data_IF_786813920888
#
_entry.id   IF_786813920888
#
_cell.length_a   1.000
_cell.length_b   1.000
_cell.length_c   1.000
_cell.angle_alpha   90.00
_cell.angle_beta   90.00
_cell.angle_gamma   90.00
#
_symmetry.space_group_name_H-M   'P 1'
#
loop_
_entity.id
_entity.type
_entity.pdbx_description
1 polymer ?
#
# COMPACT_ATOMS: atom_id res chain seq x y z
N UNK A 1 -9.71 1.77 -7.16
CA UNK A 1 -8.37 2.19 -5.63
C UNK A 1 -8.84 3.35 -5.05
N UNK A 2 -9.50 4.22 -5.66
CA UNK A 2 -10.64 5.27 -4.43
C UNK A 2 -11.38 4.90 -3.36
N UNK A 3 -12.23 4.41 -3.86
CA UNK A 3 -13.22 3.65 -3.27
C UNK A 3 -12.48 2.74 -1.74
N UNK A 4 -11.44 1.81 -2.11
CA UNK A 4 -10.80 0.88 -1.22
C UNK A 4 -10.15 1.87 -0.12
N UNK A 5 -9.38 2.67 -0.59
CA UNK A 5 -8.61 4.10 0.36
C UNK A 5 -9.83 4.59 1.30
N UNK A 6 -10.83 5.06 0.44
CA UNK A 6 -12.01 6.01 1.23
C UNK A 6 -12.58 4.64 2.16
N UNK A 7 -13.01 3.86 2.40
CA UNK A 7 -13.70 2.58 2.97
C UNK A 7 -12.96 2.17 4.16
N UNK A 8 -11.54 1.97 3.98
CA UNK A 8 -10.14 1.40 5.24
C UNK A 8 -9.83 2.75 5.64
N UNK A 9 -10.16 4.39 5.26
CA UNK A 9 -10.06 5.80 5.49
C UNK A 9 -10.78 5.87 6.81
N UNK A 10 -12.31 5.68 6.24
CA UNK A 10 -13.57 5.48 6.96
C UNK A 10 -13.81 5.13 8.23
N UNK A 11 -13.15 3.47 7.97
CA UNK A 11 -13.23 2.46 9.15
C UNK A 11 -11.83 2.85 10.11
N UNK A 12 -11.01 3.19 9.30
CA UNK A 12 -9.77 3.80 10.69
C UNK A 12 -10.51 4.98 11.30
N UNK A 13 -10.97 5.87 10.99
CA UNK A 13 -11.25 6.74 11.82
C UNK A 13 -12.32 6.62 12.78
N UNK A 14 -13.11 5.90 12.40
CA UNK A 14 -14.18 5.29 13.29
C UNK A 14 -13.50 4.70 14.62
N UNK A 15 -12.98 3.67 14.58
CA UNK A 15 -11.68 2.92 15.50
C UNK A 15 -11.03 4.01 16.24
N UNK A 16 -10.37 5.11 15.67
CA UNK A 16 -9.71 6.14 16.52
C UNK A 16 -10.77 6.85 17.50
N UNK A 17 -11.57 7.06 16.44
CA UNK A 17 -12.59 7.67 17.41
C UNK A 17 -13.02 6.83 19.03
N UNK A 18 -12.79 5.80 18.33
CA UNK A 18 -13.51 5.05 19.69
C UNK A 18 -12.14 4.80 21.11
N UNK A 19 -11.03 4.67 20.48
CA UNK A 19 -10.20 5.13 21.04
C UNK A 19 -9.16 5.84 21.04
N UNK A 20 -9.09 7.29 21.41
CA UNK A 20 -8.69 8.53 20.89
C UNK A 20 -6.65 8.40 21.43
N UNK A 21 -6.67 7.55 22.16
CA UNK A 21 -5.28 7.68 23.27
C UNK A 21 -4.22 6.70 22.06
N UNK A 22 -4.79 6.14 20.96
CA UNK A 22 -3.90 5.77 19.86
C UNK A 22 -3.23 6.95 19.59
N UNK A 23 -4.07 8.71 19.19
CA UNK A 23 -2.88 9.25 18.84
C UNK A 23 -1.85 9.56 19.76
N UNK A 24 -1.30 9.16 20.51
CA UNK A 24 -0.23 9.52 21.30
C UNK A 24 1.04 8.75 20.91
N UNK A 25 0.62 7.63 19.74
CA UNK A 25 1.99 6.69 19.01
C UNK A 25 2.37 7.72 17.89
N UNK A 26 1.55 9.02 17.13
CA UNK A 26 2.24 9.95 16.59
C UNK A 26 3.62 10.84 17.14
N UNK A 27 3.80 10.72 18.63
CA UNK A 27 4.44 11.55 19.41
C UNK A 27 6.61 10.31 19.12
N UNK A 28 6.98 10.68 18.44
CA UNK A 28 8.35 10.07 18.29
C UNK A 28 9.00 9.66 19.11
N UNK A 29 8.97 10.39 20.67
CA UNK A 29 9.30 9.86 21.94
C UNK A 29 8.56 8.06 22.33
N UNK A 30 7.90 8.22 21.90
CA UNK A 30 7.17 6.71 22.20
C UNK A 30 8.07 5.69 21.35
N UNK A 31 8.13 5.74 19.98
CA UNK A 31 9.15 5.02 18.99
C UNK A 31 10.15 4.87 19.60
N UNK A 32 10.95 5.84 20.04
CA UNK A 32 12.22 6.11 20.69
C UNK A 32 12.19 4.97 22.39
N UNK A 33 11.26 5.23 23.03
CA UNK A 33 11.02 4.81 23.80
C UNK A 33 10.80 2.81 23.60
N UNK A 34 9.83 2.77 22.66
CA UNK A 34 10.29 1.72 22.01
C UNK A 34 11.13 0.36 21.58
N UNK A 35 12.26 1.53 21.13
CA UNK A 35 13.58 0.92 20.68
C UNK A 35 14.19 0.77 21.55
N UNK A 36 14.17 1.55 22.83
CA UNK A 36 14.91 1.35 23.93
C UNK A 36 14.60 0.47 25.17
N UNK A 37 13.27 0.01 25.43
CA UNK A 37 12.86 -0.71 26.19
C UNK A 37 12.68 -1.80 25.60
N UNK A 38 12.69 -2.75 24.45
CA UNK A 38 12.19 -3.47 23.97
C UNK A 38 13.35 -3.82 22.51
N UNK A 39 14.54 -3.86 22.70
CA UNK A 39 15.29 -3.85 21.53
C UNK A 39 15.30 -4.69 20.58
N UNK A 40 15.09 -6.20 21.12
CA UNK A 40 14.96 -7.18 19.87
C UNK A 40 13.74 -7.26 18.93
N UNK A 41 12.63 -6.77 20.18
CA UNK A 41 11.51 -7.08 19.10
C UNK A 41 11.23 -5.52 18.56
N UNK A 42 11.99 -4.55 18.66
CA UNK A 42 11.98 -3.67 18.06
C UNK A 42 12.95 -3.66 16.82
N UNK A 43 13.89 -4.42 16.81
CA UNK A 43 14.83 -4.99 15.82
C UNK A 43 13.89 -5.71 14.50
N UNK A 44 12.97 -6.52 15.22
CA UNK A 44 12.32 -7.33 14.06
C UNK A 44 10.79 -6.39 13.70
N UNK A 45 10.56 -5.29 13.87
CA UNK A 45 9.72 -4.15 14.01
C UNK A 45 10.02 -3.47 13.12
N UNK A 46 11.27 -3.37 12.97
CA UNK A 46 12.11 -2.01 12.04
C UNK A 46 12.30 -2.93 11.05
N UNK A 47 12.09 -4.26 10.70
CA UNK A 47 12.23 -4.60 9.90
C UNK A 47 11.29 -4.96 9.17
N UNK A 48 10.01 -5.04 9.76
CA UNK A 48 8.40 -5.10 9.11
C UNK A 48 7.93 -3.52 8.49
N UNK A 49 8.90 -2.22 9.03
CA UNK A 49 8.81 -1.00 8.44
C UNK A 49 9.78 -1.32 7.01
N UNK A 50 10.80 -1.98 7.16
CA UNK A 50 11.55 -1.66 6.48
C UNK A 50 11.27 -2.50 4.79
N UNK A 51 10.14 -3.41 5.09
CA UNK A 51 9.47 -4.44 4.05
C UNK A 51 8.18 -2.92 3.32
N UNK A 52 8.21 -1.82 3.67
CA UNK A 52 7.25 -1.07 3.24
C UNK A 52 8.25 -0.17 1.99
N UNK A 53 9.67 -0.43 1.94
CA UNK A 53 10.25 0.61 1.01
C UNK A 53 10.23 -0.24 -0.26
N UNK A 54 9.82 -1.05 0.20
CA UNK A 54 9.45 -2.11 -1.64
C UNK A 54 8.56 -1.73 -2.07
N UNK A 55 7.31 -1.38 -1.62
CA UNK A 55 6.34 0.15 -2.10
C UNK A 55 6.65 1.05 -2.59
N UNK A 56 7.43 1.97 -1.82
CA UNK A 56 8.26 2.83 -2.56
C UNK A 56 9.18 2.63 -3.84
N UNK A 57 9.34 2.09 -3.88
CA UNK A 57 10.51 1.33 -5.21
C UNK A 57 9.27 1.50 -6.28
N UNK A 58 8.51 0.50 -6.17
CA UNK A 58 7.20 0.36 -7.23
C UNK A 58 6.43 1.50 -7.75
N UNK A 59 6.13 2.33 -6.75
CA UNK A 59 5.74 3.99 -6.76
C UNK A 59 6.89 4.43 -7.84
N UNK A 60 8.15 4.83 -7.77
CA UNK A 60 9.06 5.07 -8.32
C UNK A 60 9.34 4.76 -9.97
N UNK A 61 9.09 3.36 -9.94
CA UNK A 61 9.04 2.77 -11.38
C UNK A 61 8.20 3.24 -12.10
N UNK A 62 6.43 3.58 -11.21
CA UNK A 62 5.74 3.98 -12.04
C UNK A 62 5.84 5.95 -12.22
N UNK A 63 7.01 6.57 -11.95
CA UNK A 63 7.07 7.58 -12.25
C UNK A 63 7.80 8.04 -13.68
N UNK A 64 8.14 6.95 -14.66
CA UNK A 64 8.40 6.74 -15.65
C UNK A 64 7.26 6.58 -16.88
N UNK A 65 5.50 6.60 -16.46
CA UNK A 65 4.96 6.59 -16.84
C UNK A 65 3.96 7.79 -16.65
N UNK A 66 3.67 7.71 -15.18
CA UNK A 66 2.60 8.84 -15.06
C UNK A 66 3.09 10.49 -14.61
N UNK A 67 4.88 10.48 -14.64
CA UNK A 67 5.32 11.61 -14.00
C UNK A 67 5.17 12.20 -12.73
N UNK A 68 5.88 13.01 -11.99
CA UNK A 68 6.42 12.91 -10.53
C UNK A 68 4.84 13.60 -10.25
N UNK A 69 3.82 14.70 -10.33
CA UNK A 69 3.24 15.26 -10.03
C UNK A 69 1.71 14.54 -9.84
N UNK A 70 0.98 13.70 -10.59
CA UNK A 70 -0.05 13.01 -10.08
C UNK A 70 0.32 12.06 -8.86
N UNK A 71 1.37 11.31 -9.03
CA UNK A 71 1.80 10.35 -7.95
C UNK A 71 2.24 11.48 -6.63
N UNK A 72 2.70 12.31 -6.82
CA UNK A 72 2.48 13.21 -5.58
C UNK A 72 1.12 13.78 -4.57
N UNK A 73 -0.21 14.21 -5.82
CA UNK A 73 -1.03 14.53 -5.84
C UNK A 73 -1.70 13.68 -4.78
N UNK A 74 -1.97 12.12 -5.48
CA UNK A 74 -2.52 11.14 -5.12
C UNK A 74 -2.25 10.49 -3.76
N UNK A 75 -0.67 10.51 -3.82
CA UNK A 75 -0.01 9.94 -2.57
C UNK A 75 -0.53 10.62 -1.33
N UNK A 76 -0.23 11.67 -1.03
CA UNK A 76 -0.65 13.00 0.22
C UNK A 76 -1.77 12.93 0.41
N UNK A 77 -2.80 12.96 -0.66
CA UNK A 77 -4.36 13.65 -1.14
C UNK A 77 -5.07 12.07 -0.41
N UNK A 78 -4.76 10.81 -1.36
CA UNK A 78 -5.54 10.17 -0.63
C UNK A 78 -4.75 8.82 -0.09
N UNK A 79 -4.07 8.58 -0.53
CA UNK A 79 -3.77 7.04 -0.30
C UNK A 79 -2.72 7.15 1.00
N UNK A 80 -1.63 8.14 1.80
CA UNK A 80 -0.79 8.21 2.76
C UNK A 80 -2.14 8.07 3.97
N UNK A 81 -3.01 9.18 4.16
CA UNK A 81 -3.96 9.95 5.02
C UNK A 81 -4.79 8.74 5.25
N UNK A 82 -5.18 7.84 4.45
CA UNK A 82 -5.99 6.72 4.45
C UNK A 82 -5.33 5.44 5.07
N UNK A 83 -3.95 5.63 4.75
CA UNK A 83 -3.33 4.30 5.62
C UNK A 83 -2.94 4.90 6.42
N UNK A 84 -2.53 5.90 7.06
CA UNK A 84 -2.45 6.23 8.20
C UNK A 84 -3.49 5.82 9.51
N UNK A 85 -5.06 6.72 8.91
CA UNK A 85 -5.99 6.45 9.32
C UNK A 85 -6.29 4.91 9.82
N UNK A 86 -5.95 3.96 8.66
CA UNK A 86 -6.34 2.69 8.73
C UNK A 86 -5.37 1.70 10.14
N UNK A 87 -3.99 2.01 9.48
CA UNK A 87 -3.30 1.31 10.95
C UNK A 87 -3.33 1.77 12.04
N UNK A 88 -2.96 3.01 11.88
CA UNK A 88 -3.88 3.95 13.86
C UNK A 88 -5.40 3.04 14.28
N UNK A 89 -6.42 2.94 13.25
CA UNK A 89 -7.75 2.55 13.59
C UNK A 89 -7.31 1.29 13.94
N UNK A 90 -6.81 0.38 13.33
CA UNK A 90 -6.51 -1.31 13.92
C UNK A 90 -5.80 -1.54 15.37
N UNK A 91 -4.61 -0.40 15.58
CA UNK A 91 -4.05 -0.13 16.59
C UNK A 91 -5.01 0.38 17.69
N UNK A 92 -5.93 1.04 17.66
CA UNK A 92 -7.06 1.59 18.44
C UNK A 92 -7.85 0.63 19.10
N UNK A 93 -8.25 -0.16 17.93
CA UNK A 93 -9.17 -1.66 17.89
C UNK A 93 -8.90 -2.93 19.22
N UNK A 94 -7.52 -2.64 18.85
CA UNK A 94 -5.79 -3.90 19.56
C UNK A 94 -5.73 -3.24 21.14
N UNK A 95 -5.78 -1.85 21.39
CA UNK A 95 -5.76 -1.29 22.66
C UNK A 95 -7.04 -1.75 23.17
N UNK A 96 -8.65 -1.54 22.63
CA UNK A 96 -10.01 -1.85 23.16
C UNK A 96 -10.05 -3.51 23.07
N UNK A 97 -9.58 -4.62 22.39
CA UNK A 97 -9.63 -5.43 22.32
C UNK A 97 -8.76 -6.84 21.74
N UNK A 98 -7.81 -7.04 22.43
CA UNK A 98 -6.62 -7.74 22.22
C UNK A 98 -7.12 -8.56 21.78
N UNK A 99 -8.20 -9.77 21.60
CA UNK A 99 -8.57 -10.75 20.66
C UNK A 99 -8.73 -10.52 19.70
N UNK A 100 -8.80 -9.13 19.28
CA UNK A 100 -8.57 -8.97 17.29
C UNK A 100 -7.53 -9.35 16.83
N UNK A 101 -6.20 -9.73 17.67
CA UNK A 101 -4.76 -9.87 16.78
C UNK A 101 -5.61 -10.94 15.70
N UNK A 102 -6.36 -11.74 16.02
CA UNK A 102 -6.39 -12.78 14.78
C UNK A 102 -6.43 -12.39 13.46
N UNK A 103 -7.38 -11.24 13.23
CA UNK A 103 -7.41 -10.77 11.90
C UNK A 103 -7.77 -9.49 12.11
N UNK A 104 -7.15 -8.47 12.63
CA UNK A 104 -7.08 -6.69 13.08
C UNK A 104 -7.70 -5.75 12.20
N UNK A 105 -7.58 -6.30 10.35
CA UNK A 105 -8.05 -5.82 9.36
C UNK A 105 -9.53 -6.18 9.35
N UNK A 106 -9.92 -7.23 9.32
CA UNK A 106 -11.60 -7.43 9.19
C UNK A 106 -12.32 -7.03 10.55
N UNK A 107 -11.53 -7.07 11.70
CA UNK A 107 -12.40 -6.74 12.86
C UNK A 107 -12.43 -5.69 12.94
N UNK A 108 -11.86 -4.65 12.38
CA UNK A 108 -12.37 -3.08 11.98
C UNK A 108 -13.52 -2.67 11.77
N UNK A 109 -14.59 -3.89 10.92
CA UNK A 109 -15.25 -3.51 10.39
C UNK A 109 -16.50 -4.43 11.12
N UNK A 110 -17.88 -3.54 11.31
CA UNK A 110 -19.07 -4.23 12.03
C UNK A 110 -19.43 -5.80 10.84
N UNK A 111 -19.98 -6.82 11.68
CA UNK A 111 -19.99 -8.18 10.53
C UNK A 111 -20.59 -7.86 9.81
N UNK A 112 -21.95 -7.24 9.33
CA UNK A 112 -22.51 -7.16 8.13
C UNK A 112 -21.56 -6.24 7.06
N UNK A 113 -20.67 -5.67 7.38
CA UNK A 113 -19.65 -5.10 6.20
C UNK A 113 -18.98 -5.99 5.65
N UNK A 114 -18.36 -6.92 6.46
CA UNK A 114 -17.36 -7.68 6.08
C UNK A 114 -17.30 -8.41 4.41
N UNK A 115 -18.46 -8.74 4.59
CA UNK A 115 -18.78 -9.42 3.08
C UNK A 115 -18.85 -8.21 1.76
N UNK A 116 -18.97 -7.10 1.57
CA UNK A 116 -18.80 -6.21 1.19
C UNK A 116 -17.29 -5.67 1.22
N UNK A 117 -16.62 -6.23 2.14
CA UNK A 117 -15.35 -5.71 2.47
C UNK A 117 -14.44 -6.54 1.97
N UNK A 118 -14.51 -7.83 1.64
CA UNK A 118 -13.98 -9.07 1.31
C UNK A 118 -14.12 -8.58 -0.40
N UNK A 119 -15.04 -8.47 -0.51
CA UNK A 119 -15.05 -8.31 -2.24
C UNK A 119 -14.21 -7.34 -2.97
N UNK A 120 -14.77 -6.06 -1.84
CA UNK A 120 -14.34 -4.79 -2.23
C UNK A 120 -12.28 -5.00 -2.60
N UNK A 121 -12.02 -5.82 -1.33
CA UNK A 121 -10.71 -6.29 -1.04
C UNK A 121 -9.86 -6.83 -2.56
N UNK A 122 -10.91 -7.62 -2.91
CA UNK A 122 -10.69 -8.88 -4.75
C UNK A 122 -10.26 -8.01 -5.55
N UNK A 123 -11.40 -6.83 -5.46
CA UNK A 123 -11.40 -5.88 -6.89
C UNK A 123 -10.21 -5.44 -6.62
N UNK A 124 -10.00 -4.59 -5.80
CA UNK A 124 -8.49 -3.55 -5.33
C UNK A 124 -7.38 -4.95 -5.92
N UNK A 125 -7.20 -6.17 -5.33
CA UNK A 125 -6.14 -6.92 -5.77
C UNK A 125 -6.43 -7.22 -6.31
N UNK A 126 -6.96 -7.46 -7.70
CA UNK A 126 -6.82 -7.70 -8.82
C UNK A 126 -6.45 -6.13 -9.81
N UNK A 127 -6.56 -5.24 -9.32
CA UNK A 127 -6.41 -3.74 -9.93
C UNK A 127 -4.99 -3.56 -9.72
N UNK A 128 -4.39 -4.24 -8.11
CA UNK A 128 -2.77 -3.93 -8.21
C UNK A 128 -2.12 -4.63 -8.71
N UNK A 129 -2.68 -6.16 -9.04
CA UNK A 129 -1.83 -7.06 -9.95
C UNK A 129 -1.65 -6.64 -11.68
N UNK A 130 -2.44 -5.69 -12.04
CA UNK A 130 -2.31 -5.59 -12.96
C UNK A 130 -1.67 -4.34 -13.23
N UNK A 131 -1.50 -3.64 -12.10
CA UNK A 131 -0.55 -2.28 -12.17
C UNK A 131 0.99 -3.17 -11.88
N UNK A 132 1.38 -4.00 -11.37
CA UNK A 132 2.64 -4.46 -11.50
C UNK A 132 2.91 -5.44 -12.83
N UNK A 133 2.09 -5.68 -13.26
CA UNK A 133 2.24 -6.49 -14.37
C UNK A 133 2.71 -5.18 -15.47
N UNK A 134 2.03 -4.21 -15.62
CA UNK A 134 2.31 -3.02 -16.93
C UNK A 134 3.39 -2.52 -16.04
N UNK A 135 3.95 -2.28 -14.92
CA UNK A 135 4.91 -2.02 -14.35
C UNK A 135 6.41 -2.99 -15.07
N UNK A 136 6.19 -4.47 -14.55
CA UNK A 136 7.23 -5.11 -15.20
C UNK A 136 7.31 -4.86 -16.61
N UNK A 137 6.12 -4.62 -17.21
CA UNK A 137 6.79 -4.28 -18.98
C UNK A 137 7.38 -3.37 -19.52
N UNK A 138 7.11 -2.53 -18.49
CA UNK A 138 8.12 -1.02 -18.16
C UNK A 138 9.33 -1.22 -18.52
N UNK A 139 9.78 -1.64 -17.01
CA UNK A 139 10.98 -2.14 -16.94
C UNK A 139 11.76 -3.11 -17.70
N UNK A 140 11.06 -4.35 -18.31
CA UNK A 140 11.95 -5.33 -19.20
C UNK A 140 11.97 -4.35 -20.52
N UNK A 141 11.39 -3.06 -20.94
CA UNK A 141 11.92 -2.38 -22.03
C UNK A 141 13.03 -1.93 -21.73
N UNK A 142 12.99 -1.15 -20.63
CA UNK A 142 14.18 -0.14 -20.08
C UNK A 142 15.31 -1.16 -20.35
N UNK A 143 15.63 -2.57 -19.73
CA UNK A 143 16.50 -3.36 -19.24
C UNK A 143 16.55 -3.55 -20.60
N UNK A 144 16.30 -3.85 -21.59
CA UNK A 144 16.27 -4.50 -22.88
C UNK A 144 16.81 -3.13 -24.10
N UNK A 145 16.72 -2.11 -23.86
CA UNK A 145 17.50 -0.72 -24.22
C UNK A 145 18.86 -0.86 -23.48
N UNK A 146 18.98 -0.92 -22.48
CA UNK A 146 20.22 -0.92 -21.39
C UNK A 146 21.33 -1.96 -21.59
N UNK A 147 20.70 -2.98 -22.92
CA UNK A 147 21.42 -4.79 -23.26
C UNK A 147 21.45 -4.99 -22.18
N UNK A 148 20.75 -5.36 -20.71
CA UNK A 148 20.49 -6.16 -19.90
C UNK A 148 19.83 -7.53 -20.34
N UNK A 149 18.80 -6.73 -21.28
CA UNK A 149 17.97 -8.06 -21.98
C UNK A 149 18.12 -8.83 -23.58
N UNK A 150 17.81 -9.85 -23.58
CA UNK A 150 17.89 -9.51 -25.27
C UNK A 150 16.62 -9.21 -25.96
N UNK A 151 16.72 -8.61 -27.53
CA UNK A 151 15.36 -8.01 -27.87
C UNK A 151 14.56 -8.61 -28.05
N UNK A 152 13.01 -8.45 -26.61
CA UNK A 152 11.93 -8.96 -26.92
C UNK A 152 10.97 -8.00 -28.27
N UNK A 153 9.43 -9.18 -28.29
CA UNK A 153 8.44 -8.66 -29.39
C UNK A 153 8.12 -7.52 -27.99
N UNK A 154 8.00 -6.25 -28.59
CA UNK A 154 7.09 -5.23 -27.51
C UNK A 154 6.04 -4.61 -28.21
N UNK A 155 4.87 -4.91 -28.24
CA UNK A 155 3.25 -4.82 -28.52
C UNK A 155 2.70 -3.20 -27.99
N UNK A 156 2.50 -2.59 -28.90
CA UNK A 156 2.39 -1.00 -28.31
C UNK A 156 0.66 -1.60 -28.46
N UNK A 157 -0.23 -1.27 -27.16
CA UNK A 157 -1.17 -1.44 -26.71
C UNK A 157 -1.88 0.05 -27.00
N UNK A 158 -1.36 0.94 -26.92
CA UNK A 158 -2.03 2.29 -27.95
C UNK A 158 -1.22 3.09 -28.52
N UNK A 159 -1.70 3.50 -29.40
CA UNK A 159 -1.02 4.76 -30.41
C UNK A 159 -0.69 6.05 -29.95
N UNK A 160 -1.20 6.13 -29.06
CA UNK A 160 -1.07 7.80 -28.53
C UNK A 160 0.15 7.95 -27.42
N UNK A 161 -0.07 6.72 -26.69
CA UNK A 161 0.72 6.27 -25.07
C UNK A 161 1.69 5.19 -25.48
N UNK A 162 2.99 5.90 -25.40
CA UNK A 162 4.24 5.13 -25.77
C UNK A 162 5.16 4.44 -24.53
N UNK A 163 3.94 4.36 -23.27
CA UNK A 163 4.10 3.84 -22.29
C UNK A 163 3.30 2.27 -21.86
N UNK A 164 2.23 2.50 -23.01
CA UNK A 164 1.19 1.49 -22.82
C UNK A 164 1.79 0.10 -23.54
N UNK A 165 2.51 -1.13 -23.26
CA UNK A 165 3.35 -1.67 -24.22
C UNK A 165 3.04 -3.18 -23.17
N UNK A 166 2.86 -4.32 -23.92
CA UNK A 166 2.53 -5.94 -23.36
C UNK A 166 3.73 -6.32 -24.09
N UNK A 167 4.38 -6.93 -23.61
CA UNK A 167 5.28 -7.78 -23.65
C UNK A 167 5.34 -9.17 -23.32
N UNK A 168 4.40 -10.14 -24.45
CA UNK A 168 4.56 -11.49 -24.29
C UNK A 168 5.58 -12.45 -23.69
N UNK A 169 6.61 -12.45 -23.76
CA UNK A 169 7.67 -13.09 -23.27
C UNK A 169 7.57 -13.00 -21.73
N UNK A 170 7.01 -12.05 -20.74
CA UNK A 170 7.18 -11.64 -19.46
C UNK A 170 6.03 -12.22 -18.84
N UNK A 171 4.88 -12.59 -19.33
CA UNK A 171 3.75 -12.94 -18.65
C UNK A 171 3.08 -14.23 -19.22
#
# INVERSE_FOLDING_TARGET
>A
MVAWFVVIGIAGLVNIAAAPVILIALNPLQGLGFCLHHRWLAFVALGAVVLSLTGAEALYADMGHFGKRPIRVTWFGIVFPSLVLNYFGQGALLLANPGALSNPFYRLFPQWAIFPMIVLATISTVIASQAVISGTYSMTKQAMQLSFLPRMSVVHTSEQEIGQIYVPGVN
#
